data_IF_603746158435
#
_entry.id   IF_603746158435
#
_cell.length_a   1.000
_cell.length_b   1.000
_cell.length_c   1.000
_cell.angle_alpha   90.00
_cell.angle_beta   90.00
_cell.angle_gamma   90.00
#
_symmetry.space_group_name_H-M   'P 1'
#
loop_
_entity.id
_entity.type
_entity.pdbx_description
1 polymer ?
#
# COMPACT_ATOMS: atom_id res chain seq x y z
N UNK A 1 -9.79 -2.65 -8.05
CA UNK A 1 -8.65 -3.16 -8.38
C UNK A 1 -8.26 -4.58 -7.61
N UNK A 2 -8.35 -5.54 -8.54
CA UNK A 2 -7.54 -7.03 -7.62
C UNK A 2 -6.33 -7.32 -7.82
N UNK A 3 -5.67 -7.41 -6.69
CA UNK A 3 -4.29 -8.11 -6.36
C UNK A 3 -4.06 -8.87 -5.85
N UNK A 4 -3.18 -9.81 -5.90
CA UNK A 4 -2.68 -10.98 -4.97
C UNK A 4 -1.52 -10.56 -3.85
N UNK A 5 -1.54 -11.08 -2.78
CA UNK A 5 -0.69 -10.93 -1.52
C UNK A 5 -0.08 -12.34 -1.40
N UNK A 6 1.03 -12.52 -1.30
CA UNK A 6 2.05 -13.89 -1.03
C UNK A 6 3.23 -13.62 0.48
N UNK A 7 2.64 -14.83 1.44
CA UNK A 7 3.52 -14.67 2.57
C UNK A 7 3.87 -15.80 2.51
N UNK A 8 5.81 -15.96 2.73
CA UNK A 8 6.35 -16.91 2.31
C UNK A 8 6.99 -17.06 4.18
N UNK A 9 6.66 -18.12 4.57
CA UNK A 9 7.41 -18.78 5.91
C UNK A 9 8.36 -19.54 6.01
N UNK A 10 9.08 -20.12 6.49
CA UNK A 10 9.99 -21.38 6.53
C UNK A 10 9.39 -22.80 6.81
N UNK A 11 7.98 -22.58 6.62
CA UNK A 11 6.75 -23.81 7.50
C UNK A 11 5.81 -24.18 6.01
N UNK A 12 5.48 -22.19 5.79
CA UNK A 12 3.95 -22.81 5.04
C UNK A 12 4.38 -20.92 4.12
N UNK A 13 3.38 -21.27 2.89
CA UNK A 13 3.52 -20.27 1.47
C UNK A 13 1.94 -20.33 1.82
N UNK A 14 1.14 -18.37 2.33
CA UNK A 14 -0.16 -19.02 1.83
C UNK A 14 -0.19 -17.26 1.28
N UNK A 15 -1.80 -17.38 0.37
CA UNK A 15 -1.64 -16.54 -0.17
C UNK A 15 -3.34 -16.17 -0.21
N UNK A 16 -3.64 -14.88 -0.69
CA UNK A 16 -4.80 -14.76 -0.70
C UNK A 16 -4.66 -13.11 -1.29
N UNK A 17 -6.18 -12.56 -1.83
CA UNK A 17 -6.59 -11.69 -2.40
C UNK A 17 -7.09 -10.44 -1.79
N UNK A 18 -6.75 -8.87 -2.29
CA UNK A 18 -6.93 -7.82 -1.75
C UNK A 18 -7.71 -7.00 -3.31
N UNK A 19 -8.58 -6.23 -2.73
CA UNK A 19 -9.44 -5.23 -3.84
C UNK A 19 -9.44 -4.22 -3.44
N UNK A 20 -8.78 -3.27 -4.01
CA UNK A 20 -8.97 -1.28 -4.14
C UNK A 20 -10.32 -1.61 -4.21
N UNK A 21 -11.61 -1.12 -3.32
CA UNK A 21 -12.46 -1.01 -4.10
C UNK A 21 -12.46 0.30 -4.19
N UNK A 22 -12.34 0.93 -3.70
CA UNK A 22 -12.29 2.68 -3.44
C UNK A 22 -10.91 3.63 -4.03
N UNK A 23 -10.75 4.81 -4.94
CA UNK A 23 -9.28 5.16 -4.88
C UNK A 23 -9.85 6.61 -5.51
N UNK A 24 -9.33 7.69 -4.62
CA UNK A 24 -9.40 9.18 -5.18
C UNK A 24 -8.33 9.93 -4.85
N UNK A 25 -7.92 10.92 -5.52
CA UNK A 25 -7.08 11.64 -5.81
C UNK A 25 -7.39 12.86 -5.30
N UNK A 26 -6.82 13.45 -4.19
CA UNK A 26 -6.75 14.56 -3.61
C UNK A 26 -5.40 15.46 -4.07
N UNK A 27 -5.62 16.87 -4.41
CA UNK A 27 -4.74 17.52 -4.70
C UNK A 27 -3.35 17.67 -4.31
N UNK A 28 -2.58 16.96 -3.38
CA UNK A 28 -1.16 16.60 -2.83
C UNK A 28 -0.97 14.66 -2.06
N UNK A 29 -2.27 14.17 -1.93
CA UNK A 29 -2.13 12.96 -1.87
C UNK A 29 -3.52 11.84 -2.40
N UNK A 30 -3.39 10.54 -2.00
CA UNK A 30 -4.26 9.56 -2.43
C UNK A 30 -4.86 9.02 -0.97
N UNK A 31 -6.04 8.78 -1.00
CA UNK A 31 -7.18 8.28 -0.95
C UNK A 31 -7.61 6.76 -1.41
N UNK A 32 -7.04 5.55 -0.48
CA UNK A 32 -7.69 4.25 -1.13
C UNK A 32 -8.36 3.19 0.07
N UNK A 33 -9.54 2.75 -0.25
CA UNK A 33 -10.26 1.84 0.80
C UNK A 33 -9.66 0.37 -0.04
N UNK A 34 -9.15 -0.31 0.77
CA UNK A 34 -8.87 -1.91 0.68
C UNK A 34 -9.74 -2.44 1.25
N UNK A 35 -10.28 -3.57 0.58
CA UNK A 35 -10.92 -4.96 1.06
C UNK A 35 -10.26 -6.33 0.90
N UNK A 36 -9.77 -7.00 1.96
CA UNK A 36 -9.10 -7.89 2.34
C UNK A 36 -9.88 -8.94 3.19
N UNK A 37 -8.77 -9.69 4.19
CA UNK A 37 -8.60 -10.59 5.41
C UNK A 37 -9.81 -9.13 6.46
N UNK A 38 -9.32 -7.84 6.02
CA UNK A 38 -9.24 -6.61 7.28
C UNK A 38 -10.20 -5.56 5.96
N UNK A 39 -10.58 -4.68 6.09
CA UNK A 39 -11.10 -3.34 5.81
C UNK A 39 -9.91 -2.16 5.65
N UNK A 40 -9.20 -1.70 5.59
CA UNK A 40 -8.13 -0.92 5.29
C UNK A 40 -8.37 0.73 4.96
N UNK A 41 -8.40 1.26 5.20
CA UNK A 41 -8.33 2.75 4.34
C UNK A 41 -6.90 3.26 4.48
N UNK A 42 -5.97 3.78 3.50
CA UNK A 42 -4.76 4.05 3.54
C UNK A 42 -4.79 5.82 2.59
N UNK A 43 -4.11 6.27 3.45
CA UNK A 43 -3.82 8.14 2.88
C UNK A 43 -2.53 7.59 2.88
N UNK A 44 -2.10 7.87 1.20
CA UNK A 44 -0.76 7.94 1.19
C UNK A 44 -0.58 9.61 0.15
N UNK A 45 1.14 9.58 -0.01
CA UNK A 45 1.20 10.77 -0.80
C UNK A 45 2.78 10.90 -0.91
N UNK A 46 3.26 12.15 -1.16
CA UNK A 46 4.72 12.52 -1.26
C UNK A 46 4.88 13.98 -0.61
N UNK A 47 5.63 14.10 0.32
CA UNK A 47 6.63 15.33 1.16
C UNK A 47 8.05 15.66 0.50
N UNK A 48 8.39 16.35 0.99
CA UNK A 48 9.82 16.94 0.43
C UNK A 48 10.63 16.21 1.32
N UNK A 49 10.55 14.97 1.82
CA UNK A 49 11.20 14.04 2.77
C UNK A 49 10.95 12.93 2.23
N UNK A 50 10.28 12.61 0.78
CA UNK A 50 9.85 11.13 0.59
C UNK A 50 8.36 10.57 0.54
N UNK A 51 7.94 9.78 0.33
CA UNK A 51 6.61 9.40 0.36
C UNK A 51 6.13 8.80 2.40
N UNK A 52 5.12 8.85 2.01
CA UNK A 52 4.32 8.09 3.57
C UNK A 52 3.02 7.57 2.61
N UNK A 53 2.79 6.42 3.88
CA UNK A 53 1.19 6.06 4.04
C UNK A 53 1.06 5.81 5.58
N UNK A 54 -0.34 6.60 5.55
CA UNK A 54 -0.92 6.45 6.87
C UNK A 54 -2.23 5.21 6.58
N UNK A 55 -2.61 4.72 7.92
CA UNK A 55 -3.92 3.68 8.03
C UNK A 55 -4.56 4.22 9.00
N UNK A 56 -5.30 5.33 9.04
CA UNK A 56 -6.30 6.12 10.11
C UNK A 56 -6.74 4.67 11.36
N UNK A 57 -7.48 3.98 10.71
CA UNK A 57 -7.88 2.84 11.37
C UNK A 57 -7.94 1.98 12.13
N UNK A 58 -6.18 1.97 11.68
CA UNK A 58 -5.28 1.18 12.84
C UNK A 58 -4.46 1.85 13.54
N UNK A 59 -4.57 3.48 13.67
CA UNK A 59 -3.29 4.49 14.08
C UNK A 59 -2.09 4.79 13.85
N UNK A 60 -1.85 3.86 13.32
CA UNK A 60 -0.72 3.32 12.09
C UNK A 60 -0.10 4.15 11.14
N UNK A 61 1.11 4.50 10.69
CA UNK A 61 1.48 5.40 9.01
C UNK A 61 3.42 4.99 9.23
N UNK A 62 3.77 4.98 8.20
CA UNK A 62 5.22 4.84 7.99
C UNK A 62 5.99 5.72 6.65
N UNK A 63 7.05 5.89 6.53
CA UNK A 63 7.98 5.95 5.19
C UNK A 63 7.60 5.14 4.70
N UNK A 64 7.06 5.79 2.87
CA UNK A 64 7.59 5.09 1.97
C UNK A 64 8.29 5.85 0.90
N UNK A 65 9.25 4.43 0.16
CA UNK A 65 10.06 4.93 -0.85
C UNK A 65 9.22 4.95 -1.92
N UNK A 66 10.35 4.20 -3.40
CA UNK A 66 9.08 4.02 -4.28
C UNK A 66 7.73 3.07 -4.58
N UNK A 67 6.90 3.19 -4.77
CA UNK A 67 5.81 2.62 -4.79
C UNK A 67 6.23 1.30 -5.09
N UNK A 68 6.59 1.03 -6.08
CA UNK A 68 6.95 -0.10 -6.94
C UNK A 68 8.17 -0.86 -6.20
N UNK A 69 8.72 -0.57 -5.32
CA UNK A 69 9.80 -0.68 -3.77
C UNK A 69 8.81 -1.64 -3.04
N UNK A 70 8.67 -2.68 -3.62
CA UNK A 70 7.72 -3.77 -3.20
C UNK A 70 9.05 -4.13 -1.84
N UNK A 71 10.18 -4.46 -1.61
CA UNK A 71 10.61 -4.88 -0.22
C UNK A 71 10.78 -4.06 0.48
N UNK A 72 11.56 -2.82 0.60
CA UNK A 72 11.27 -1.68 1.57
C UNK A 72 9.89 -1.25 2.01
N UNK A 73 8.81 -1.00 1.24
CA UNK A 73 7.60 -0.69 1.18
C UNK A 73 6.57 -1.96 2.13
N UNK A 74 7.31 -3.49 1.94
CA UNK A 74 6.54 -4.17 2.52
C UNK A 74 7.19 -4.17 4.21
N UNK A 75 8.62 -4.41 3.77
CA UNK A 75 9.15 -4.34 5.50
C UNK A 75 8.61 -3.31 6.50
N UNK A 76 8.73 -1.94 6.29
CA UNK A 76 7.81 -0.89 6.72
C UNK A 76 6.22 -0.90 6.68
N UNK A 77 5.51 -0.97 6.20
CA UNK A 77 4.06 -1.68 6.39
C UNK A 77 4.03 -2.75 7.35
N UNK A 78 4.54 -3.88 7.18
CA UNK A 78 4.82 -4.65 8.61
C UNK A 78 5.26 -4.11 9.49
N UNK A 79 5.69 -3.42 9.93
CA UNK A 79 6.79 -2.76 11.55
C UNK A 79 5.19 -2.32 12.27
N UNK A 80 4.65 -1.42 11.43
CA UNK A 80 3.42 -0.78 11.93
C UNK A 80 1.80 -1.63 11.59
N UNK A 81 1.65 -2.43 10.96
CA UNK A 81 0.64 -3.17 10.81
C UNK A 81 0.46 -4.69 10.92
N UNK A 82 1.44 -4.57 11.10
CA UNK A 82 1.71 -6.45 11.47
C UNK A 82 1.96 -7.53 9.52
N UNK A 83 2.33 -8.60 9.63
CA UNK A 83 2.70 -9.20 8.14
C UNK A 83 1.31 -9.14 7.46
N UNK A 84 -0.01 -9.67 7.61
CA UNK A 84 -1.09 -9.56 7.11
C UNK A 84 -1.74 -8.46 6.77
N UNK A 85 -1.85 -7.55 7.11
CA UNK A 85 -2.28 -6.32 6.81
C UNK A 85 -1.23 -5.38 6.33
N UNK A 86 0.08 -5.15 6.30
CA UNK A 86 1.71 -4.94 5.79
C UNK A 86 1.60 -4.89 4.75
N UNK A 87 2.10 -6.55 4.05
CA UNK A 87 1.96 -7.07 3.16
C UNK A 87 0.77 -6.77 1.57
N UNK A 88 -0.72 -6.29 2.17
CA UNK A 88 -1.83 -6.01 1.99
C UNK A 88 -1.61 -4.94 1.13
N UNK A 89 -0.78 -3.91 2.15
CA UNK A 89 -1.06 -2.27 2.29
C UNK A 89 -0.39 -2.13 1.01
N UNK A 90 1.28 -2.98 1.07
CA UNK A 90 2.38 -2.92 0.18
C UNK A 90 1.95 -2.76 -1.18
N UNK A 91 1.41 -4.45 -1.47
CA UNK A 91 0.86 -4.72 -2.49
C UNK A 91 -0.24 -4.38 -3.92
N UNK A 92 -1.16 -3.23 -2.71
CA UNK A 92 -2.33 -2.28 -2.86
C UNK A 92 -1.06 -1.36 -3.66
N UNK A 93 -0.51 -0.76 -2.90
CA UNK A 93 0.39 0.00 -3.44
C UNK A 93 1.22 0.06 -5.07
N UNK A 94 1.50 -1.22 -5.09
CA UNK A 94 2.24 -2.09 -5.97
C UNK A 94 1.76 -2.08 -7.03
N UNK A 95 0.51 -2.09 -6.72
CA UNK A 95 -0.97 -2.63 -8.28
C UNK A 95 -1.38 -1.23 -8.45
N UNK A 96 -1.76 -0.23 -7.93
CA UNK A 96 -2.11 0.91 -8.08
C UNK A 96 -1.07 1.96 -8.78
N UNK A 97 0.02 2.29 -8.53
CA UNK A 97 1.52 2.42 -8.95
C UNK A 97 1.70 3.04 -10.41
N UNK A 98 1.28 2.20 -11.09
CA UNK A 98 1.48 2.64 -12.65
C UNK A 98 0.02 3.65 -13.22
N UNK A 99 -1.12 2.90 -12.24
CA UNK A 99 -2.28 3.70 -12.66
C UNK A 99 -2.17 5.59 -11.76
N UNK A 100 -1.47 5.42 -11.01
CA UNK A 100 -0.45 6.62 -10.66
C UNK A 100 0.22 7.79 -12.03
N UNK A 101 1.35 7.00 -12.20
CA UNK A 101 1.98 7.24 -13.29
C UNK A 101 1.36 8.03 -14.11
N UNK A 102 0.28 7.25 -14.59
CA UNK A 102 -0.68 7.51 -15.59
C UNK A 102 -1.40 8.98 -15.65
N UNK A 103 -1.97 9.38 -14.07
CA UNK A 103 -2.74 10.09 -13.28
C UNK A 103 -2.09 11.30 -13.47
N UNK A 104 -0.69 11.21 -12.90
CA UNK A 104 0.53 12.23 -12.57
C UNK A 104 1.20 13.07 -13.66
N UNK A 105 1.57 12.49 -14.75
CA UNK A 105 2.30 12.67 -15.66
C UNK A 105 4.02 12.33 -15.61
N UNK A 106 4.12 11.68 -14.25
CA UNK A 106 5.52 11.75 -12.96
C UNK A 106 5.42 9.89 -12.98
N UNK A 107 6.38 10.24 -13.20
CA UNK A 107 6.86 8.11 -12.69
C UNK A 107 6.32 8.23 -11.06
N UNK A 108 6.29 6.86 -10.29
CA UNK A 108 5.31 6.81 -9.31
C UNK A 108 6.08 7.50 -8.06
N UNK A 109 5.82 7.70 -7.12
CA UNK A 109 6.72 8.08 -5.95
C UNK A 109 7.45 6.75 -5.65
#
# INVERSE_FOLDING_TARGET
>A
MVFKCTIKTSRRKERWTGNIVEFKKHGSHYEMRIDSRSGILVIFGRTTQGGFACMPDFGAGCHLVNLKDRFWNTEKLTEVLGKVDGITVAEALFAISDAIDDLDGVKSI
#
